data_IF_002356411421
#
_entry.id   IF_002356411421
#
_cell.length_a   1.000
_cell.length_b   1.000
_cell.length_c   1.000
_cell.angle_alpha   90.00
_cell.angle_beta   90.00
_cell.angle_gamma   90.00
#
_symmetry.space_group_name_H-M   'P 1'
#
loop_
_entity.id
_entity.type
_entity.pdbx_description
1 polymer ?
#
# COMPACT_ATOMS: atom_id res chain seq x y z
N UNK A 1 -25.70 19.89 16.03
CA UNK A 1 -24.92 20.43 15.08
C UNK A 1 -23.24 19.97 15.18
N UNK A 2 -22.62 19.59 14.16
CA UNK A 2 -21.43 19.17 14.45
C UNK A 2 -20.64 20.32 13.86
N UNK A 3 -19.98 21.22 15.53
CA UNK A 3 -18.84 21.90 15.22
C UNK A 3 -18.09 21.89 14.18
N UNK A 4 -17.79 22.84 13.03
CA UNK A 4 -16.40 22.93 12.24
C UNK A 4 -14.66 22.43 12.76
N UNK A 5 -14.92 22.79 14.34
CA UNK A 5 -13.78 22.34 14.74
C UNK A 5 -13.64 20.52 14.83
N UNK A 6 -14.67 19.64 15.03
CA UNK A 6 -14.86 18.88 15.25
C UNK A 6 -14.33 17.73 13.71
N UNK A 7 -14.56 18.63 12.16
CA UNK A 7 -13.89 17.94 10.89
C UNK A 7 -12.56 18.00 11.18
N UNK A 8 -12.03 19.47 11.81
CA UNK A 8 -10.28 20.26 11.86
C UNK A 8 -9.88 18.89 12.65
N UNK A 9 -10.47 18.25 14.07
CA UNK A 9 -10.23 17.58 14.50
C UNK A 9 -10.00 16.09 14.13
N UNK A 10 -10.92 15.46 13.25
CA UNK A 10 -11.01 14.43 12.80
C UNK A 10 -9.71 14.14 11.52
N UNK A 11 -9.63 15.42 10.89
CA UNK A 11 -8.38 15.64 9.89
C UNK A 11 -7.09 14.96 10.48
N UNK A 12 -6.93 15.94 11.72
CA UNK A 12 -5.69 16.02 11.93
C UNK A 12 -5.34 14.52 12.47
N UNK A 13 -6.35 13.94 13.05
CA UNK A 13 -6.32 12.61 13.73
C UNK A 13 -5.97 11.27 12.15
N UNK A 14 -6.53 11.47 11.10
CA UNK A 14 -6.69 11.22 9.85
C UNK A 14 -5.22 11.56 9.36
N UNK A 15 -4.78 12.78 9.22
CA UNK A 15 -3.00 12.69 9.11
C UNK A 15 -2.24 11.79 10.47
N UNK A 16 -2.59 11.79 11.19
CA UNK A 16 -1.54 11.13 11.92
C UNK A 16 -1.72 9.46 11.57
N UNK A 17 -2.79 9.13 11.78
CA UNK A 17 -2.93 7.28 11.41
C UNK A 17 -2.46 6.98 10.30
N UNK A 18 -2.53 8.03 9.14
CA UNK A 18 -2.40 8.10 7.79
C UNK A 18 -0.71 7.67 7.63
N UNK A 19 0.11 8.60 8.51
CA UNK A 19 1.73 8.48 8.49
C UNK A 19 1.97 7.55 9.94
N UNK A 20 1.48 6.86 10.56
CA UNK A 20 1.75 5.98 11.15
C UNK A 20 1.47 4.28 10.62
N UNK A 21 0.07 4.45 9.89
CA UNK A 21 0.07 3.38 8.62
C UNK A 21 1.18 3.45 7.84
N UNK A 22 1.59 4.13 7.76
CA UNK A 22 2.95 4.62 5.89
C UNK A 22 4.18 3.80 6.89
N UNK A 23 4.82 4.44 8.34
CA UNK A 23 5.67 3.61 9.13
C UNK A 23 5.50 2.44 9.23
N UNK A 24 4.06 1.86 9.41
CA UNK A 24 3.98 0.14 9.60
C UNK A 24 3.83 -0.43 8.38
N UNK A 25 4.03 0.12 7.52
CA UNK A 25 4.33 -0.35 6.05
C UNK A 25 5.26 -0.78 5.83
N UNK A 26 5.91 0.33 5.96
CA UNK A 26 7.76 0.08 5.52
C UNK A 26 8.28 -0.69 6.50
N UNK A 27 8.12 -0.91 7.78
CA UNK A 27 8.44 -1.85 8.61
C UNK A 27 8.10 -3.57 8.55
N UNK A 28 6.84 -3.60 7.70
CA UNK A 28 6.45 -4.56 7.68
C UNK A 28 7.08 -5.29 5.97
N UNK A 29 7.50 -4.05 5.16
CA UNK A 29 8.25 -4.57 4.56
C UNK A 29 9.80 -5.04 4.32
N UNK A 30 10.46 -4.10 5.16
CA UNK A 30 11.85 -4.36 5.15
C UNK A 30 12.22 -5.57 6.11
N UNK A 31 10.72 -6.11 6.86
CA UNK A 31 10.60 -7.98 7.37
C UNK A 31 10.70 -8.73 6.75
N UNK A 32 9.40 -7.96 5.22
CA UNK A 32 9.14 -9.09 4.69
C UNK A 32 10.29 -9.45 3.34
N UNK A 33 11.11 -8.34 3.07
CA UNK A 33 12.53 -8.71 2.67
C UNK A 33 13.44 -9.54 2.91
N UNK A 34 13.53 -9.77 4.64
CA UNK A 34 14.32 -10.40 4.82
C UNK A 34 13.67 -12.00 4.90
N UNK A 35 12.64 -11.94 5.27
CA UNK A 35 11.88 -13.26 5.82
C UNK A 35 11.07 -14.08 4.80
N UNK A 36 10.79 -13.15 3.73
CA UNK A 36 10.23 -13.83 2.18
C UNK A 36 8.94 -14.61 3.12
N UNK A 37 8.34 -13.89 3.67
CA UNK A 37 6.81 -15.28 4.44
C UNK A 37 6.34 -15.50 3.12
N UNK A 38 6.15 -14.94 2.28
CA UNK A 38 5.15 -15.31 1.06
C UNK A 38 5.74 -16.40 0.15
N UNK A 39 6.87 -16.69 0.11
CA UNK A 39 7.57 -17.66 -0.73
C UNK A 39 7.49 -18.83 0.29
N UNK A 40 7.32 -18.73 1.53
CA UNK A 40 7.14 -19.91 2.52
C UNK A 40 5.72 -20.03 2.71
N UNK A 41 4.75 -19.69 2.96
CA UNK A 41 3.58 -19.75 2.31
C UNK A 41 2.53 -20.28 1.01
N UNK A 42 3.89 -19.73 -0.01
CA UNK A 42 3.20 -20.62 -1.07
C UNK A 42 3.72 -22.31 -1.79
N UNK A 43 4.94 -22.43 -0.60
CA UNK A 43 5.58 -23.66 -0.84
C UNK A 43 4.90 -24.40 0.29
N UNK A 44 4.05 -23.76 1.52
CA UNK A 44 3.23 -24.62 2.27
C UNK A 44 2.18 -24.72 1.52
N UNK A 45 1.28 -23.91 0.52
CA UNK A 45 0.32 -24.18 -0.48
C UNK A 45 0.62 -25.58 -1.07
N UNK A 46 1.77 -24.91 -1.94
CA UNK A 46 2.53 -26.38 -3.06
C UNK A 46 1.83 -27.72 -2.42
N UNK A 47 2.98 -27.81 -1.20
CA UNK A 47 3.08 -28.91 -0.27
C UNK A 47 1.71 -29.89 0.09
N UNK A 48 0.50 -28.87 0.74
CA UNK A 48 -0.75 -29.13 0.81
C UNK A 48 -1.45 -29.66 -0.35
N UNK A 49 -1.15 -29.18 -1.37
CA UNK A 49 -1.45 -29.91 -3.19
C UNK A 49 -1.61 -31.43 -3.12
N UNK A 50 -0.16 -31.49 -2.88
CA UNK A 50 0.64 -32.44 -3.03
C UNK A 50 0.23 -33.57 -1.40
N UNK A 51 -0.31 -33.44 -0.78
CA UNK A 51 -0.73 -34.25 0.54
C UNK A 51 0.72 -34.33 1.36
N UNK A 52 1.13 -33.02 1.43
CA UNK A 52 2.42 -33.36 2.00
C UNK A 52 3.64 -34.21 2.24
N UNK A 53 3.52 -34.58 0.50
CA UNK A 53 4.80 -35.64 -0.15
C UNK A 53 5.71 -34.55 -0.69
N UNK A 54 6.91 -34.55 0.13
CA UNK A 54 8.11 -34.12 0.27
C UNK A 54 9.03 -34.37 -0.99
N UNK A 55 9.05 -35.37 -1.85
CA UNK A 55 9.64 -35.55 -2.42
C UNK A 55 9.09 -35.28 -3.95
N UNK A 56 7.46 -35.34 -3.88
CA UNK A 56 6.84 -35.06 -5.19
C UNK A 56 7.04 -33.30 -5.40
N UNK A 57 7.17 -32.63 -3.97
CA UNK A 57 7.61 -31.27 -3.28
C UNK A 57 8.37 -30.81 -4.54
N UNK A 58 9.53 -31.29 -4.28
CA UNK A 58 10.82 -31.29 -4.37
C UNK A 58 11.24 -31.70 -5.88
N UNK A 59 10.81 -32.67 -6.65
CA UNK A 59 10.77 -32.30 -7.65
C UNK A 59 9.97 -31.56 -8.55
N UNK A 60 8.62 -31.11 -8.33
CA UNK A 60 7.83 -29.88 -8.72
C UNK A 60 8.78 -28.75 -8.46
N UNK A 61 9.45 -28.23 -7.57
CA UNK A 61 10.26 -27.12 -7.72
C UNK A 61 12.06 -27.28 -8.39
N UNK A 62 12.36 -28.46 -8.56
CA UNK A 62 13.27 -28.77 -9.64
C UNK A 62 13.07 -28.76 -10.71
N UNK A 63 11.61 -28.83 -11.17
CA UNK A 63 11.18 -28.75 -12.73
C UNK A 63 11.50 -27.98 -13.46
N UNK A 64 11.87 -27.76 -14.93
CA UNK A 64 12.12 -26.91 -16.11
C UNK A 64 11.77 -25.47 -16.07
N UNK A 65 10.07 -25.67 -15.80
CA UNK A 65 9.26 -24.63 -15.93
C UNK A 65 9.53 -24.02 -14.30
N UNK A 66 9.65 -24.49 -13.20
CA UNK A 66 9.43 -23.75 -11.89
C UNK A 66 11.16 -23.23 -11.61
N UNK A 67 12.16 -23.92 -11.70
CA UNK A 67 13.50 -23.82 -11.31
C UNK A 67 13.99 -22.07 -11.08
N UNK A 68 13.31 -22.13 -13.10
CA UNK A 68 13.99 -20.45 -12.67
C UNK A 68 13.29 -19.30 -12.33
N UNK A 69 12.35 -20.19 -11.70
CA UNK A 69 11.52 -18.48 -10.81
C UNK A 69 12.26 -18.69 -9.66
N UNK A 70 13.39 -19.02 -9.39
CA UNK A 70 14.14 -18.94 -8.30
C UNK A 70 15.56 -19.47 -7.97
N UNK A 71 16.43 -18.98 -7.71
CA UNK A 71 17.92 -19.19 -7.45
C UNK A 71 18.15 -20.08 -6.29
N UNK A 72 18.73 -21.70 -6.85
CA UNK A 72 19.35 -22.48 -6.12
C UNK A 72 18.49 -23.25 -5.80
N UNK A 73 18.58 -24.49 -4.47
CA UNK A 73 17.92 -26.21 -4.68
C UNK A 73 16.79 -25.53 -3.76
N UNK A 74 15.97 -26.68 -4.09
CA UNK A 74 14.65 -26.35 -3.11
C UNK A 74 14.97 -26.67 -1.90
N UNK A 75 14.90 -26.12 -0.93
CA UNK A 75 15.06 -26.00 0.50
C UNK A 75 13.45 -25.71 1.58
N UNK A 76 13.03 -27.05 2.04
CA UNK A 76 12.25 -26.88 2.70
C UNK A 76 12.08 -25.35 3.95
N UNK A 77 11.33 -24.90 3.94
CA UNK A 77 10.62 -23.86 5.08
C UNK A 77 10.91 -24.44 6.31
N UNK A 78 11.66 -23.70 7.38
CA UNK A 78 11.04 -24.55 8.85
C UNK A 78 9.86 -24.33 9.24
N UNK A 79 9.23 -25.36 9.33
CA UNK A 79 7.54 -24.79 9.50
C UNK A 79 7.57 -24.69 11.28
N UNK A 80 8.52 -24.71 11.87
CA UNK A 80 8.32 -24.88 13.20
C UNK A 80 8.13 -23.23 14.21
N UNK A 81 8.68 -22.66 13.55
CA UNK A 81 9.19 -20.98 13.07
C UNK A 81 7.49 -20.40 13.03
N UNK A 82 7.21 -19.48 14.01
CA UNK A 82 6.01 -18.54 14.29
C UNK A 82 6.28 -18.25 12.64
N UNK A 83 7.26 -17.49 11.94
CA UNK A 83 6.86 -17.00 11.32
C UNK A 83 8.39 -17.28 10.56
N UNK A 84 7.65 -18.43 9.12
CA UNK A 84 9.11 -19.31 8.43
C UNK A 84 9.64 -18.20 7.71
N UNK A 85 10.80 -18.34 7.35
CA UNK A 85 11.40 -18.26 5.91
C UNK A 85 11.38 -18.56 4.62
N UNK A 86 11.11 -18.14 4.10
CA UNK A 86 10.84 -18.36 1.98
C UNK A 86 12.96 -18.88 2.02
N UNK A 87 13.34 -18.32 2.39
CA UNK A 87 14.66 -18.34 2.00
C UNK A 87 14.90 -17.71 0.38
N UNK A 88 15.29 -18.89 -0.50
CA UNK A 88 15.50 -18.53 -1.95
C UNK A 88 14.50 -18.75 -2.63
N UNK A 89 13.25 -19.57 -2.52
CA UNK A 89 11.58 -19.64 -2.83
C UNK A 89 11.05 -18.60 -3.45
N UNK A 90 10.14 -19.16 -4.37
CA UNK A 90 9.32 -17.66 -5.69
C UNK A 90 8.60 -17.56 -4.61
N UNK A 91 8.52 -16.07 -4.79
CA UNK A 91 6.95 -15.46 -3.87
C UNK A 91 6.00 -15.86 -5.02
N UNK A 92 6.19 -15.74 -5.70
CA UNK A 92 4.35 -16.64 -6.86
C UNK A 92 4.77 -17.63 -7.82
N UNK A 93 3.97 -18.12 -8.04
CA UNK A 93 4.12 -19.29 -9.43
C UNK A 93 3.07 -19.10 -10.04
N UNK A 94 3.61 -18.97 -11.44
CA UNK A 94 2.11 -18.49 -12.33
C UNK A 94 1.25 -20.03 -12.43
N UNK A 95 -0.29 -20.07 -12.60
CA UNK A 95 -0.89 -20.67 -12.69
C UNK A 95 -0.57 -21.72 -13.65
N UNK A 96 -0.55 -21.21 -15.23
CA UNK A 96 -0.30 -21.52 -16.14
C UNK A 96 1.53 -22.52 -16.09
N UNK A 97 1.95 -22.05 -15.44
CA UNK A 97 3.20 -22.98 -15.46
C UNK A 97 3.59 -24.18 -14.36
N UNK A 98 2.64 -23.99 -12.75
CA UNK A 98 2.16 -24.70 -12.23
C UNK A 98 1.30 -25.72 -13.25
N UNK A 99 0.40 -25.74 -13.97
CA UNK A 99 -0.33 -26.54 -14.41
C UNK A 99 0.87 -27.60 -15.41
N UNK A 100 1.29 -26.54 -16.81
CA UNK A 100 2.42 -27.07 -17.20
C UNK A 100 2.62 -28.24 -16.80
N UNK A 101 3.76 -27.85 -15.62
CA UNK A 101 4.99 -28.52 -14.69
C UNK A 101 4.06 -29.55 -14.32
N UNK A 102 3.02 -29.66 -13.72
CA UNK A 102 2.30 -30.95 -12.95
C UNK A 102 1.92 -31.65 -13.92
N UNK A 103 1.24 -31.18 -15.21
CA UNK A 103 1.00 -32.27 -16.71
C UNK A 103 2.47 -33.28 -16.95
N UNK A 104 3.13 -32.24 -17.31
CA UNK A 104 4.84 -32.74 -17.68
C UNK A 104 5.41 -33.64 -16.81
N UNK A 105 5.23 -33.53 -15.51
CA UNK A 105 5.71 -34.54 -13.89
C UNK A 105 4.90 -35.32 -14.33
N UNK A 106 3.49 -35.21 -14.26
CA UNK A 106 2.47 -37.02 -14.59
C UNK A 106 2.67 -37.64 -15.71
N UNK A 107 3.05 -37.39 -16.89
CA UNK A 107 3.07 -37.65 -18.44
C UNK A 107 4.44 -38.43 -18.21
N UNK A 108 5.78 -37.99 -17.53
CA UNK A 108 6.65 -38.48 -16.75
C UNK A 108 6.43 -39.88 -16.31
N UNK A 109 5.38 -39.74 -15.31
CA UNK A 109 5.85 -40.81 -14.12
C UNK A 109 6.39 -40.82 -13.30
N UNK A 110 6.38 -41.62 -12.19
CA UNK A 110 7.39 -41.21 -11.56
C UNK A 110 9.10 -41.62 -12.01
N UNK A 111 9.03 -41.98 -13.26
CA UNK A 111 10.51 -42.02 -14.06
C UNK A 111 11.34 -40.74 -13.28
N UNK A 112 12.46 -40.97 -13.22
CA UNK A 112 13.63 -40.10 -12.42
C UNK A 112 14.22 -39.92 -13.94
N UNK A 113 14.09 -38.35 -13.90
CA UNK A 113 14.80 -37.49 -15.11
C UNK A 113 15.88 -38.55 -15.48
N UNK A 114 15.86 -38.81 -16.31
CA UNK A 114 16.96 -39.55 -17.13
C UNK A 114 17.49 -38.49 -18.39
N UNK A 115 19.09 -38.40 -18.07
CA UNK A 115 19.71 -37.57 -18.83
C UNK A 115 19.96 -37.90 -19.95
N UNK A 116 19.68 -39.53 -20.31
CA UNK A 116 19.56 -40.30 -21.43
C UNK A 116 18.15 -40.42 -22.14
N UNK A 117 17.91 -39.22 -22.66
CA UNK A 117 16.03 -39.26 -23.43
C UNK A 117 16.03 -40.47 -23.38
N UNK A 118 14.46 -40.59 -22.24
CA UNK A 118 13.69 -41.63 -22.68
C UNK A 118 12.79 -40.81 -23.85
N UNK A 119 12.54 -41.63 -24.71
CA UNK A 119 11.52 -40.77 -25.80
C UNK A 119 9.95 -41.02 -25.09
N UNK A 120 10.21 -39.35 -24.81
CA UNK A 120 9.28 -39.58 -23.97
C UNK A 120 7.59 -38.92 -25.32
N UNK A 121 6.47 -40.13 -25.33
CA UNK A 121 5.50 -39.83 -26.27
C UNK A 121 5.24 -38.46 -26.27
N UNK A 122 4.65 -37.85 -27.64
CA UNK A 122 4.07 -36.14 -27.30
C UNK A 122 3.11 -36.15 -25.92
N UNK A 123 2.82 -35.30 -25.47
CA UNK A 123 1.84 -34.99 -24.61
C UNK A 123 0.13 -34.96 -25.11
N UNK A 124 -0.59 -36.18 -25.30
CA UNK A 124 -2.11 -36.05 -25.76
C UNK A 124 -2.90 -36.55 -24.58
N UNK A 125 -4.10 -35.68 -24.62
CA UNK A 125 -5.09 -36.73 -23.40
C UNK A 125 -5.03 -37.79 -23.03
N UNK A 126 -4.92 -38.79 -24.53
CA UNK A 126 -4.80 -39.95 -24.19
C UNK A 126 -3.29 -40.67 -23.44
N UNK A 127 -2.61 -40.50 -23.53
CA UNK A 127 -0.83 -40.54 -22.51
C UNK A 127 -1.50 -39.33 -21.23
N UNK A 128 -1.78 -38.91 -21.15
CA UNK A 128 -2.04 -38.09 -19.83
C UNK A 128 -2.85 -38.91 -19.21
N UNK A 129 -3.74 -38.77 -19.83
CA UNK A 129 -4.55 -39.65 -18.87
C UNK A 129 -4.47 -41.61 -18.05
N UNK A 130 -3.46 -41.85 -19.19
CA UNK A 130 -2.99 -43.63 -18.98
C UNK A 130 -1.68 -43.25 -17.84
N UNK A 131 -1.12 -41.82 -17.89
CA UNK A 131 0.12 -41.64 -16.77
C UNK A 131 -0.84 -41.52 -15.50
N UNK A 132 -1.74 -40.65 -16.00
CA UNK A 132 -2.66 -40.29 -14.46
C UNK A 132 -2.97 -41.21 -13.79
N UNK A 133 -3.58 -42.02 -14.41
CA UNK A 133 -3.79 -43.45 -13.68
C UNK A 133 -3.25 -44.20 -12.75
N UNK A 134 -1.85 -44.37 -13.94
CA UNK A 134 -1.23 -44.62 -12.67
C UNK A 134 -0.24 -43.95 -11.78
N UNK A 135 -0.26 -42.58 -11.67
CA UNK A 135 0.48 -41.70 -10.85
C UNK A 135 0.49 -42.05 -9.20
N UNK A 136 1.28 -42.59 -8.62
CA UNK A 136 1.24 -42.65 -7.16
C UNK A 136 0.09 -41.85 -6.43
N UNK A 137 0.77 -40.43 -6.61
CA UNK A 137 -0.04 -39.51 -5.34
C UNK A 137 -1.71 -39.73 -5.82
N UNK A 138 -2.76 -40.23 -4.70
CA UNK A 138 -3.66 -40.16 -4.65
C UNK A 138 -4.43 -38.80 -4.94
N UNK A 139 -4.12 -37.97 -4.57
CA UNK A 139 -5.01 -36.54 -4.79
C UNK A 139 -4.55 -36.00 -5.93
N UNK A 140 -3.35 -36.14 -6.20
CA UNK A 140 -2.52 -35.57 -7.80
C UNK A 140 -3.42 -35.87 -9.18
N UNK A 141 -3.52 -37.89 -8.92
CA UNK A 141 -4.07 -38.51 -9.68
C UNK A 141 -5.73 -38.47 -9.96
N UNK A 142 -6.84 -38.10 -8.80
CA UNK A 142 -7.91 -37.67 -8.85
C UNK A 142 -7.96 -35.99 -9.57
N UNK A 143 -7.47 -35.09 -9.28
CA UNK A 143 -7.41 -34.05 -9.55
C UNK A 143 -7.12 -33.83 -11.15
N UNK A 144 -6.17 -34.68 -11.87
CA UNK A 144 -5.86 -34.26 -12.70
C UNK A 144 -6.63 -35.53 -14.01
N UNK A 145 -7.39 -36.67 -13.17
CA UNK A 145 -8.17 -37.35 -13.96
C UNK A 145 -9.26 -36.24 -14.30
N UNK A 146 -10.08 -35.86 -13.49
CA UNK A 146 -11.41 -34.85 -13.28
C UNK A 146 -10.62 -33.55 -14.15
N UNK A 147 -9.61 -33.24 -14.44
CA UNK A 147 -9.46 -31.98 -15.25
C UNK A 147 -9.36 -32.71 -16.68
N UNK A 148 -9.52 -33.73 -16.88
CA UNK A 148 -9.58 -34.62 -18.35
C UNK A 148 -10.86 -34.49 -18.16
N UNK A 149 -11.65 -35.21 -17.31
CA UNK A 149 -13.06 -35.87 -17.93
C UNK A 149 -13.71 -34.43 -17.86
N UNK A 150 -13.28 -33.30 -17.82
CA UNK A 150 -14.33 -32.02 -17.54
C UNK A 150 -13.68 -31.12 -18.69
N UNK A 151 -12.67 -31.41 -19.38
CA UNK A 151 -12.00 -31.21 -20.62
C UNK A 151 -12.61 -31.48 -22.20
N UNK A 152 -13.77 -33.10 -22.07
CA UNK A 152 -13.97 -33.12 -23.60
C UNK A 152 -12.85 -33.52 -24.43
N UNK A 153 -11.93 -33.76 -23.97
CA UNK A 153 -10.98 -34.34 -25.09
C UNK A 153 -9.74 -32.80 -25.66
N UNK A 154 -10.55 -32.09 -25.04
CA UNK A 154 -9.04 -30.56 -25.47
C UNK A 154 -7.76 -30.66 -24.17
N UNK A 155 -6.92 -30.92 -24.61
CA UNK A 155 -5.59 -30.72 -23.52
C UNK A 155 -5.65 -29.20 -22.89
N UNK A 156 -5.95 -28.07 -23.75
CA UNK A 156 -5.89 -26.68 -23.24
C UNK A 156 -7.31 -26.78 -21.88
N UNK A 157 -7.89 -27.20 -22.27
CA UNK A 157 -9.12 -27.29 -21.07
C UNK A 157 -8.53 -28.09 -20.04
N UNK A 158 -8.00 -28.76 -20.47
CA UNK A 158 -7.62 -30.19 -18.98
C UNK A 158 -6.44 -29.16 -18.37
N UNK A 159 -5.90 -28.48 -18.99
CA UNK A 159 -4.78 -27.46 -18.64
C UNK A 159 -5.30 -25.92 -17.79
N UNK A 160 -6.36 -25.67 -18.36
CA UNK A 160 -7.12 -24.17 -17.48
C UNK A 160 -8.01 -25.00 -16.25
N UNK A 161 -8.24 -26.33 -16.07
CA UNK A 161 -9.17 -27.00 -15.18
C UNK A 161 -8.14 -27.28 -14.07
N UNK A 162 -6.51 -27.38 -14.69
CA UNK A 162 -5.98 -27.85 -13.17
C UNK A 162 -5.51 -26.08 -12.99
N UNK A 163 -5.19 -25.09 -13.84
CA UNK A 163 -4.98 -23.49 -13.46
C UNK A 163 -6.26 -23.42 -12.41
N UNK A 164 -7.25 -23.33 -12.60
CA UNK A 164 -8.32 -22.98 -12.17
C UNK A 164 -8.35 -23.60 -10.04
N UNK A 165 -7.99 -25.14 -10.42
CA UNK A 165 -7.74 -26.12 -9.39
C UNK A 165 -6.46 -25.19 -8.26
N UNK A 166 -5.59 -24.70 -8.79
CA UNK A 166 -4.11 -24.13 -8.06
C UNK A 166 -4.70 -22.84 -8.01
N UNK A 167 -5.31 -21.39 -8.68
CA UNK A 167 -6.10 -20.86 -7.69
C UNK A 167 -6.62 -20.69 -6.60
N UNK A 168 -7.71 -21.72 -6.63
CA UNK A 168 -8.56 -21.91 -5.58
C UNK A 168 -7.89 -22.53 -4.38
N UNK A 169 -6.66 -22.98 -4.79
CA UNK A 169 -5.94 -23.41 -3.94
C UNK A 169 -5.31 -22.52 -2.88
N UNK A 170 -4.67 -21.40 -4.05
CA UNK A 170 -3.94 -20.17 -3.48
C UNK A 170 -4.58 -19.01 -3.17
N UNK A 171 -5.94 -19.43 -3.25
CA UNK A 171 -7.22 -18.44 -2.30
C UNK A 171 -7.00 -18.49 -1.04
N UNK A 172 -7.02 -19.57 -0.49
CA UNK A 172 -7.10 -19.92 0.70
C UNK A 172 -6.08 -19.92 1.16
N UNK A 173 -4.95 -20.12 0.77
CA UNK A 173 -3.27 -19.87 1.10
C UNK A 173 -2.72 -18.12 1.77
N UNK A 174 -3.42 -17.48 0.28
CA UNK A 174 -3.89 -16.29 0.51
C UNK A 174 -4.50 -15.67 1.39
N UNK A 175 -5.97 -15.94 1.98
CA UNK A 175 -5.83 -16.09 3.10
C UNK A 175 -5.99 -16.00 4.46
N UNK A 176 -4.83 -17.08 4.58
CA UNK A 176 -4.06 -17.15 5.79
C UNK A 176 -3.01 -16.11 5.62
N UNK A 177 -2.34 -15.91 4.53
CA UNK A 177 -1.68 -15.02 4.70
C UNK A 177 -1.85 -13.53 5.07
N UNK A 178 -3.58 -13.34 4.33
CA UNK A 178 -3.80 -11.69 5.16
C UNK A 178 -4.44 -11.76 6.20
N UNK A 179 -5.01 -12.78 7.18
CA UNK A 179 -5.20 -12.75 8.38
C UNK A 179 -3.67 -12.73 9.19
N UNK A 180 -2.45 -13.47 8.67
CA UNK A 180 -1.60 -13.08 9.67
C UNK A 180 -0.61 -11.86 9.20
N UNK A 181 -0.94 -11.40 8.61
CA UNK A 181 -0.24 -10.35 8.02
C UNK A 181 -1.03 -9.08 8.82
N UNK A 182 -2.53 -9.21 8.76
CA UNK A 182 -3.45 -8.04 9.42
C UNK A 182 -3.24 -8.15 11.25
N UNK A 183 -2.75 -9.42 11.26
CA UNK A 183 -2.32 -10.04 13.37
C UNK A 183 -0.66 -8.96 13.39
N UNK A 184 -0.21 -8.96 12.46
CA UNK A 184 1.45 -8.84 12.43
C UNK A 184 1.22 -7.05 12.55
N UNK A 185 0.56 -6.76 11.38
CA UNK A 185 0.16 -4.94 11.15
C UNK A 185 -0.04 -3.96 12.86
N UNK A 186 -1.27 -5.33 13.27
CA UNK A 186 -1.50 -4.89 14.58
C UNK A 186 -0.89 -5.18 15.58
N UNK A 187 0.20 -5.92 15.61
CA UNK A 187 1.37 -6.14 16.73
C UNK A 187 2.27 -4.81 16.42
N UNK A 188 2.51 -4.99 15.12
CA UNK A 188 3.59 -3.74 15.18
C UNK A 188 3.12 -2.37 15.57
N UNK A 189 1.53 -2.15 14.95
CA UNK A 189 1.12 -0.94 15.61
C UNK A 189 1.68 -0.58 17.04
N UNK A 190 0.81 -1.92 17.83
CA UNK A 190 0.88 -1.72 19.36
C UNK A 190 2.17 -1.27 19.98
N UNK A 191 3.28 -2.23 19.15
CA UNK A 191 4.75 -2.16 19.70
C UNK A 191 4.79 -0.47 19.64
N UNK A 192 4.59 0.09 18.43
CA UNK A 192 5.06 1.38 18.41
C UNK A 192 3.95 2.40 18.92
N UNK A 193 3.32 2.24 18.88
CA UNK A 193 2.02 3.14 20.19
C UNK A 193 2.06 3.28 21.34
N UNK A 194 3.49 2.12 22.05
CA UNK A 194 3.71 2.10 23.36
C UNK A 194 5.34 2.45 23.32
N UNK A 195 6.23 2.05 22.33
CA UNK A 195 7.28 2.55 22.11
C UNK A 195 7.60 4.62 22.10
N UNK A 196 6.82 5.11 21.72
CA UNK A 196 6.55 6.36 20.79
C UNK A 196 5.33 7.11 22.00
N UNK A 197 4.72 6.42 22.43
CA UNK A 197 3.61 6.89 23.57
C UNK A 197 2.65 7.37 22.59
N UNK A 198 2.07 6.69 21.44
CA UNK A 198 0.99 7.35 20.72
C UNK A 198 -0.48 7.28 20.91
N UNK A 199 -0.68 8.03 21.66
CA UNK A 199 -2.29 7.95 22.20
C UNK A 199 -3.41 8.79 21.82
N UNK A 200 -4.30 7.65 20.45
CA UNK A 200 -5.10 8.38 19.67
C UNK A 200 -6.43 9.39 20.72
N UNK A 201 -6.72 9.41 21.73
CA UNK A 201 -7.39 9.63 22.31
C UNK A 201 -6.79 10.99 23.48
N UNK A 202 -5.62 10.96 23.82
CA UNK A 202 -5.21 12.29 24.71
C UNK A 202 -5.05 12.86 23.24
N UNK A 203 -4.42 12.41 21.97
CA UNK A 203 -4.01 13.64 20.88
C UNK A 203 -5.74 14.20 20.49
N UNK A 204 -6.89 13.38 20.61
CA UNK A 204 -7.80 13.86 19.92
C UNK A 204 -8.51 15.00 20.80
N UNK A 205 -8.14 14.64 22.11
CA UNK A 205 -8.02 15.87 23.72
C UNK A 205 -7.59 17.10 23.28
N UNK A 206 -6.23 17.02 22.76
CA UNK A 206 -5.42 17.95 22.52
C UNK A 206 -5.74 19.00 20.92
N UNK A 207 -6.14 18.28 20.29
CA UNK A 207 -6.47 19.17 18.86
C UNK A 207 -8.35 19.30 19.09
N UNK A 208 -8.75 19.16 20.17
CA UNK A 208 -10.28 19.81 20.43
C UNK A 208 -9.78 20.84 20.98
N UNK A 209 -8.86 21.34 22.27
CA UNK A 209 -8.44 22.59 22.92
C UNK A 209 -7.53 23.35 22.25
N UNK A 210 -6.58 22.68 21.76
CA UNK A 210 -5.50 23.77 20.78
C UNK A 210 -5.95 24.18 19.64
N UNK A 211 -6.09 25.70 19.00
CA UNK A 211 -6.66 25.74 17.37
C UNK A 211 -5.48 25.92 16.94
N UNK A 212 -4.53 26.38 17.46
CA UNK A 212 -3.18 26.38 16.64
C UNK A 212 -2.68 25.23 16.26
N UNK A 213 -2.95 24.36 16.54
CA UNK A 213 -2.10 22.83 16.43
C UNK A 213 -3.17 22.67 15.72
N UNK A 214 -4.02 22.36 15.64
CA UNK A 214 -5.56 21.86 14.86
C UNK A 214 -5.09 22.69 13.50
N UNK A 215 -4.95 24.04 13.06
CA UNK A 215 -4.96 24.21 12.05
C UNK A 215 -3.38 24.25 11.30
N UNK A 216 -2.73 24.03 12.02
CA UNK A 216 -1.42 23.54 11.34
C UNK A 216 -1.38 22.01 10.84
N UNK A 217 -2.12 21.07 11.67
CA UNK A 217 -2.24 19.63 10.81
C UNK A 217 -3.05 19.65 9.92
N UNK A 218 -4.50 20.56 9.42
CA UNK A 218 -5.15 20.72 8.85
C UNK A 218 -4.05 21.52 7.37
N UNK A 219 -3.23 22.13 7.84
CA UNK A 219 -2.58 22.59 6.40
C UNK A 219 -1.48 21.61 5.88
N UNK A 220 -0.88 21.04 6.84
CA UNK A 220 0.11 19.69 6.63
C UNK A 220 -0.75 18.61 5.89
N UNK A 221 -2.18 18.34 6.09
CA UNK A 221 -3.03 17.17 5.67
C UNK A 221 -3.12 17.83 4.12
N UNK A 222 -3.68 19.06 3.95
CA UNK A 222 -3.71 19.98 2.56
C UNK A 222 -2.35 19.69 1.78
N UNK A 223 -1.40 20.08 1.92
CA UNK A 223 0.10 19.33 1.37
C UNK A 223 -0.12 18.01 0.91
N UNK A 224 0.05 17.08 2.20
CA UNK A 224 0.42 15.55 2.45
C UNK A 224 -1.15 14.73 1.02
N UNK A 225 -2.21 15.53 0.78
CA UNK A 225 -3.05 15.21 -0.42
C UNK A 225 -2.37 15.89 -1.75
N UNK A 226 -1.90 16.72 -2.04
CA UNK A 226 -1.58 17.76 -2.84
C UNK A 226 0.30 16.71 -3.55
N UNK A 227 0.66 16.24 -1.92
CA UNK A 227 1.96 15.83 -3.00
C UNK A 227 2.25 14.47 -3.08
N UNK A 228 1.25 13.89 -2.26
CA UNK A 228 1.47 11.78 -2.44
C UNK A 228 0.09 11.78 -2.85
N UNK A 229 0.35 10.63 -3.36
CA UNK A 229 -1.07 9.71 -3.99
C UNK A 229 -1.21 8.55 -2.89
N UNK A 230 -2.01 7.66 -2.99
CA UNK A 230 -2.60 6.44 -1.94
C UNK A 230 -1.43 5.32 -2.02
N UNK A 231 -0.54 5.26 -2.99
CA UNK A 231 0.55 4.34 -2.93
C UNK A 231 1.79 5.12 -2.95
N UNK A 232 2.28 5.96 -2.72
CA UNK A 232 3.67 7.37 -3.04
C UNK A 232 3.89 6.91 -1.80
N UNK A 233 4.28 6.33 -0.95
CA UNK A 233 4.83 6.02 0.41
C UNK A 233 5.63 4.89 0.93
N UNK A 234 5.19 3.91 -1.09
CA UNK A 234 5.77 2.26 -0.45
C UNK A 234 7.44 3.02 -0.58
N UNK A 235 8.19 2.86 0.28
CA UNK A 235 10.57 3.02 -0.08
C UNK A 235 10.55 4.28 0.30
N UNK A 236 9.77 5.04 1.58
CA UNK A 236 10.18 6.27 2.15
C UNK A 236 11.15 5.39 3.28
N UNK A 237 12.14 6.01 3.64
CA UNK A 237 12.74 5.40 4.97
C UNK A 237 11.88 5.58 6.29
N UNK A 238 12.02 4.82 7.28
CA UNK A 238 11.39 4.95 8.51
C UNK A 238 11.91 5.99 9.12
N UNK A 239 13.01 6.19 9.22
CA UNK A 239 14.24 7.48 9.69
C UNK A 239 13.07 8.84 9.24
N UNK A 240 12.88 9.07 7.64
CA UNK A 240 11.78 10.43 7.23
C UNK A 240 10.66 10.51 7.69
N UNK A 241 10.13 9.21 7.94
CA UNK A 241 9.11 9.43 7.90
C UNK A 241 8.61 9.65 9.91
N UNK A 242 9.86 9.12 10.78
CA UNK A 242 10.27 9.20 11.86
C UNK A 242 10.15 10.88 12.22
N UNK A 243 11.23 11.64 11.55
CA UNK A 243 11.48 12.71 11.63
C UNK A 243 10.38 13.55 11.01
N UNK A 244 9.23 13.62 10.35
CA UNK A 244 8.43 14.19 9.92
C UNK A 244 7.26 14.14 10.72
N UNK A 245 7.13 13.16 11.19
CA UNK A 245 5.95 13.20 12.76
C UNK A 245 6.49 14.01 13.86
N UNK A 246 7.63 14.06 14.30
CA UNK A 246 8.14 14.63 14.62
C UNK A 246 8.22 16.16 14.76
N UNK A 247 8.22 16.81 13.27
CA UNK A 247 8.28 18.27 12.84
C UNK A 247 6.66 18.39 13.10
N UNK A 248 5.61 17.75 13.04
CA UNK A 248 4.55 18.10 13.44
C UNK A 248 3.78 18.44 14.62
N UNK A 249 4.89 18.55 15.91
CA UNK A 249 4.56 19.38 17.25
C UNK A 249 3.54 18.50 17.80
N UNK A 250 3.30 17.22 17.19
CA UNK A 250 1.98 16.25 17.93
C UNK A 250 2.80 15.75 19.22
N UNK A 251 1.72 16.07 20.24
CA UNK A 251 1.90 15.62 21.51
C UNK A 251 2.27 14.36 21.85
N UNK A 252 3.34 13.75 21.05
CA UNK A 252 3.69 11.75 21.34
C UNK A 252 4.82 12.34 21.97
N UNK A 253 4.95 10.81 22.57
CA UNK A 253 6.34 10.96 23.55
C UNK A 253 5.96 10.30 25.07
N UNK A 254 6.91 10.13 26.06
CA UNK A 254 6.42 9.59 27.40
C UNK A 254 5.72 10.69 28.70
N UNK A 255 6.76 11.82 27.98
CA UNK A 255 6.77 13.00 28.83
C UNK A 255 6.05 14.14 28.21
N UNK A 256 5.65 14.41 27.05
CA UNK A 256 5.48 16.04 26.72
C UNK A 256 3.72 15.13 26.20
N UNK A 257 2.90 15.93 26.73
CA UNK A 257 1.66 15.73 26.42
C UNK A 257 0.27 15.30 27.19
N UNK A 258 0.62 15.02 28.24
CA UNK A 258 -0.31 14.36 29.44
C UNK A 258 -1.01 15.56 29.90
N UNK A 259 -2.26 15.22 30.02
CA UNK A 259 -2.83 16.54 30.64
C UNK A 259 -3.51 16.58 32.11
N UNK A 260 -2.94 17.81 32.85
CA UNK A 260 -3.17 17.45 34.11
C UNK A 260 -3.80 17.02 34.88
N UNK A 261 -5.26 16.70 34.33
CA UNK A 261 -5.82 15.57 35.27
C UNK A 261 -5.54 14.64 34.92
N UNK A 262 -4.66 13.92 34.51
CA UNK A 262 -4.00 12.37 34.67
C UNK A 262 -3.18 12.43 35.61
N UNK A 263 -2.86 13.23 36.03
CA UNK A 263 -1.80 13.02 37.03
C UNK A 263 -1.97 13.72 38.46
N UNK A 264 -1.71 13.04 39.62
CA UNK A 264 -1.81 13.46 40.84
C UNK A 264 -0.95 13.26 41.46
N UNK A 265 -0.87 14.09 42.38
CA UNK A 265 0.41 14.68 43.41
C UNK A 265 -0.04 13.43 44.36
N UNK A 266 1.19 12.43 44.91
CA UNK A 266 1.25 11.85 45.66
C UNK A 266 2.78 11.69 46.87
N UNK A 267 2.13 12.26 48.44
CA UNK A 267 3.35 12.33 49.22
C UNK A 267 4.29 11.13 49.14
N UNK A 268 5.60 11.79 49.26
CA UNK A 268 6.83 10.87 48.93
C UNK A 268 7.49 11.54 50.29
N UNK A 269 7.59 10.16 51.25
CA UNK A 269 8.76 10.93 52.36
C UNK A 269 10.25 10.16 52.11
N UNK A 270 10.07 9.35 51.06
CA UNK A 270 11.93 8.83 51.08
C UNK A 270 12.17 9.06 49.52
N UNK A 271 13.35 9.40 49.33
CA UNK A 271 14.26 10.52 47.98
C UNK A 271 14.24 9.23 46.91
N UNK A 272 12.89 9.48 46.52
CA UNK A 272 12.57 8.69 45.30
C UNK A 272 12.70 9.17 43.89
N UNK A 273 13.68 8.88 42.59
CA UNK A 273 13.50 9.59 41.71
C UNK A 273 12.14 9.98 41.14
N UNK A 274 12.51 11.96 41.26
CA UNK A 274 10.67 12.37 40.81
C UNK A 274 10.42 13.19 41.98
N UNK A 275 10.53 12.53 43.52
CA UNK A 275 10.28 13.16 44.71
C UNK A 275 10.61 14.77 44.92
N UNK A 276 9.93 16.15 44.34
CA UNK A 276 10.21 17.08 44.72
C UNK A 276 9.39 17.92 45.57
N UNK A 277 9.83 18.55 46.78
CA UNK A 277 8.85 19.24 47.52
C UNK A 277 7.65 17.98 48.41
N UNK A 278 8.58 16.99 48.54
CA UNK A 278 7.57 15.99 49.51
C UNK A 278 6.59 15.58 48.41
N UNK A 279 6.54 15.52 47.34
CA UNK A 279 5.46 14.85 46.57
C UNK A 279 6.23 14.29 44.92
N UNK A 280 4.72 13.23 44.96
CA UNK A 280 5.31 12.70 43.37
C UNK A 280 4.29 13.16 42.68
N UNK A 281 4.02 13.41 41.40
CA UNK A 281 3.62 13.20 40.81
C UNK A 281 3.10 11.76 39.59
N UNK A 282 1.91 11.23 39.98
CA UNK A 282 1.81 9.74 39.66
C UNK A 282 0.86 9.62 38.56
N UNK A 283 0.45 8.94 37.80
CA UNK A 283 -1.16 8.65 36.80
C UNK A 283 -1.77 7.76 37.74
N UNK A 284 -3.11 8.16 37.39
CA UNK A 284 -4.28 7.92 38.35
C UNK A 284 -4.60 6.79 37.77
N UNK A 285 -4.80 5.76 38.30
CA UNK A 285 -5.71 4.47 37.42
C UNK A 285 -6.19 4.65 36.01
N UNK A 286 -7.21 5.63 36.38
CA UNK A 286 -8.30 6.13 34.90
C UNK A 286 -7.47 6.48 33.55
N UNK A 287 -6.58 7.66 34.16
CA UNK A 287 -5.16 7.08 33.25
C UNK A 287 -5.04 6.35 32.59
N UNK A 288 -4.48 5.40 33.32
CA UNK A 288 -3.57 3.93 32.67
C UNK A 288 -4.87 2.97 31.86
N UNK A 289 -6.40 2.84 32.50
CA UNK A 289 -6.85 2.67 31.73
C UNK A 289 -7.08 3.01 30.31
N UNK A 290 -7.03 4.77 30.23
CA UNK A 290 -7.34 5.87 29.07
C UNK A 290 -5.88 5.52 28.14
N UNK A 291 -5.06 5.33 28.87
CA UNK A 291 -3.75 4.97 27.84
C UNK A 291 -3.48 3.58 27.38
N UNK A 292 -3.87 2.59 27.60
CA UNK A 292 -4.36 1.39 27.18
C UNK A 292 -5.38 1.41 26.26
N UNK A 293 -6.46 2.01 26.20
CA UNK A 293 -7.16 2.05 25.55
C UNK A 293 -6.88 3.09 24.09
N UNK A 294 -6.45 4.06 24.36
CA UNK A 294 -5.99 4.88 23.35
C UNK A 294 -4.36 3.87 22.76
N UNK A 295 -4.02 3.46 22.95
CA UNK A 295 -3.12 2.47 22.61
C UNK A 295 -3.89 1.80 21.38
N UNK A 296 -4.49 0.55 22.10
CA UNK A 296 -5.37 -0.65 21.45
C UNK A 296 -6.06 0.47 20.38
N UNK A 297 -6.44 1.24 20.31
CA UNK A 297 -7.51 2.23 19.12
C UNK A 297 -6.10 3.05 18.51
N UNK A 298 -4.91 3.50 18.37
CA UNK A 298 -3.82 3.53 17.41
C UNK A 298 -3.56 2.16 16.95
N UNK A 299 -3.11 1.13 17.40
CA UNK A 299 -3.27 -0.22 16.78
C UNK A 299 -3.87 -0.74 15.99
N UNK A 300 -5.52 -0.62 15.87
CA UNK A 300 -6.60 -1.13 15.71
C UNK A 300 -6.58 0.02 13.79
N UNK A 301 -6.62 1.50 14.47
CA UNK A 301 -6.24 2.15 12.91
C UNK A 301 -5.10 1.94 12.49
N UNK A 302 -3.94 1.68 12.95
CA UNK A 302 -3.25 1.28 12.17
C UNK A 302 -2.89 -0.04 11.07
N UNK A 303 -3.56 -1.37 11.39
CA UNK A 303 -3.86 -2.44 11.27
C UNK A 303 -4.83 -1.99 9.64
N UNK A 304 -5.66 -1.09 9.47
CA UNK A 304 -6.69 -0.75 8.79
C UNK A 304 -5.66 -0.25 7.36
N UNK A 305 -4.61 -0.12 7.81
CA UNK A 305 -3.54 0.81 6.22
C UNK A 305 -3.77 1.88 5.75
N UNK A 306 -2.39 2.09 5.29
CA UNK A 306 -2.26 3.33 4.39
C UNK A 306 -3.05 4.08 3.73
N UNK A 307 -3.64 3.01 2.62
CA UNK A 307 -4.81 3.14 1.52
C UNK A 307 -5.77 3.73 2.55
N UNK A 308 -6.56 3.38 3.32
CA UNK A 308 -7.38 3.61 4.00
C UNK A 308 -7.76 4.61 4.47
N UNK A 309 -6.86 5.70 5.26
CA UNK A 309 -6.31 6.79 6.00
C UNK A 309 -6.31 8.00 5.21
N UNK A 310 -5.38 7.40 3.58
CA UNK A 310 -5.24 8.26 2.90
C UNK A 310 -6.64 8.93 1.89
N UNK A 311 -8.03 8.30 1.50
CA UNK A 311 -8.77 7.68 1.38
C UNK A 311 -9.83 8.77 2.49
N UNK A 312 -9.99 8.31 3.53
CA UNK A 312 -10.60 9.02 4.58
C UNK A 312 -10.24 10.94 5.24
N UNK A 313 -8.21 10.95 4.72
CA UNK A 313 -8.05 12.45 5.20
C UNK A 313 -9.06 12.58 3.42
N UNK A 314 -8.85 12.25 2.70
CA UNK A 314 -9.43 13.03 1.45
C UNK A 314 -10.74 13.30 1.43
N UNK A 315 -11.48 12.35 1.53
CA UNK A 315 -13.41 12.96 1.88
C UNK A 315 -13.36 13.91 3.31
N UNK A 316 -12.76 13.46 4.07
CA UNK A 316 -12.75 14.87 4.70
C UNK A 316 -12.52 16.27 4.60
N UNK A 317 -11.23 15.86 3.68
CA UNK A 317 -10.70 17.42 2.94
C UNK A 317 -12.28 17.88 2.17
N UNK A 318 -12.42 17.59 1.80
CA UNK A 318 -13.35 17.76 0.41
C UNK A 318 -15.09 17.88 1.13
N UNK A 319 -14.98 17.22 2.16
CA UNK A 319 -16.49 17.55 3.09
C UNK A 319 -16.17 18.99 4.10
N UNK A 320 -14.62 19.03 4.46
CA UNK A 320 -14.20 20.48 5.06
C UNK A 320 -14.23 21.46 3.97
N UNK A 321 -13.96 21.28 2.57
CA UNK A 321 -14.32 22.29 1.41
C UNK A 321 -15.84 22.83 1.20
N UNK A 322 -16.25 21.64 1.37
CA UNK A 322 -18.08 22.24 0.95
C UNK A 322 -18.52 22.78 1.86
N UNK A 323 -18.37 22.09 3.31
CA UNK A 323 -19.33 22.89 4.35
C UNK A 323 -18.58 24.16 4.93
N UNK A 324 -17.64 24.69 4.19
CA UNK A 324 -16.47 25.72 4.40
C UNK A 324 -16.52 26.30 3.42
N UNK A 325 -17.26 27.25 2.69
CA UNK A 325 -17.34 27.81 1.58
C UNK A 325 -16.14 29.24 1.83
N UNK A 326 -15.27 29.26 1.43
CA UNK A 326 -14.39 30.24 1.61
C UNK A 326 -14.89 31.28 1.32
N UNK A 327 -14.88 32.36 2.41
CA UNK A 327 -15.52 33.79 2.21
C UNK A 327 -14.48 34.29 1.11
N UNK A 328 -15.19 34.57 -0.08
CA UNK A 328 -15.02 35.47 -1.12
C UNK A 328 -14.23 36.77 -0.77
N UNK A 329 -13.30 37.26 -0.95
CA UNK A 329 -12.92 38.43 -0.76
C UNK A 329 -13.59 39.74 -1.31
N UNK A 330 -13.19 40.92 -0.41
CA UNK A 330 -13.68 41.59 0.05
C UNK A 330 -15.03 42.73 -0.58
N UNK A 331 -15.81 42.89 -0.55
CA UNK A 331 -16.51 44.49 -0.95
C UNK A 331 -16.14 44.64 -3.16
N UNK A 332 -16.78 44.44 -3.39
CA UNK A 332 -17.41 45.38 -4.56
C UNK A 332 -18.21 46.87 -3.94
N UNK A 333 -17.40 47.66 -3.92
CA UNK A 333 -18.16 49.09 -3.99
C UNK A 333 -19.19 49.23 -5.18
N UNK A 334 -20.44 48.69 -4.52
CA UNK A 334 -21.58 48.73 -5.13
C UNK A 334 -21.89 50.43 -5.88
N UNK A 335 -21.63 50.57 -7.45
CA UNK A 335 -21.98 51.76 -7.66
C UNK A 335 -23.48 52.44 -7.70
N UNK A 336 -24.02 52.44 -6.88
CA UNK A 336 -25.46 53.15 -6.49
C UNK A 336 -25.37 54.34 -5.37
N UNK A 337 -24.84 55.48 -5.81
CA UNK A 337 -25.06 56.51 -5.99
C UNK A 337 -26.02 57.36 -6.63
N UNK A 338 -27.85 57.62 -6.29
CA UNK A 338 -28.43 58.21 -6.98
C UNK A 338 -27.76 59.66 -7.14
N UNK A 339 -27.87 60.09 -8.61
CA UNK A 339 -27.57 61.86 -9.29
C UNK A 339 -28.73 62.85 -8.93
N UNK A 340 -27.64 63.59 -7.96
CA UNK A 340 -28.57 65.09 -7.57
C UNK A 340 -27.82 65.81 -8.15
N UNK A 341 -28.67 66.83 -8.79
CA UNK A 341 -29.03 67.85 -9.57
C UNK A 341 -27.60 68.65 -9.83
N UNK A 342 -27.54 69.11 -11.22
CA UNK A 342 -26.24 70.33 -11.63
C UNK A 342 -26.64 71.78 -10.89
N UNK A 343 -25.32 72.51 -11.20
CA UNK A 343 -25.75 73.66 -11.48
C UNK A 343 -24.60 74.31 -12.67
N UNK A 344 -24.36 74.46 -13.38
CA UNK A 344 -23.82 75.98 -14.09
C UNK A 344 -22.54 75.94 -15.31
N UNK A 345 -22.51 75.69 -16.19
CA UNK A 345 -21.15 76.04 -17.31
C UNK A 345 -19.93 76.71 -16.56
N UNK A 346 -19.07 76.42 -17.02
CA UNK A 346 -17.65 76.92 -17.68
C UNK A 346 -17.05 76.18 -19.16
N UNK A 347 -16.86 76.76 -20.19
CA UNK A 347 -16.41 76.38 -21.19
C UNK A 347 -14.75 76.99 -20.99
N UNK A 348 -13.89 76.12 -21.45
CA UNK A 348 -12.41 76.55 -21.76
C UNK A 348 -11.85 75.56 -22.46
N UNK A 349 -11.67 76.61 -24.02
CA UNK A 349 -10.76 75.56 -25.13
C UNK A 349 -9.32 75.50 -24.52
N UNK A 350 -8.61 74.43 -25.06
CA UNK A 350 -7.59 74.60 -25.94
C UNK A 350 -6.56 74.12 -26.27
N UNK A 351 -6.48 73.36 -27.42
CA UNK A 351 -4.81 72.83 -28.05
C UNK A 351 -4.56 71.24 -28.23
N UNK A 352 -4.32 70.53 -29.08
CA UNK A 352 -3.60 69.68 -29.97
C UNK A 352 -2.28 70.52 -30.43
N UNK A 353 -1.08 69.70 -31.50
CA UNK A 353 -1.40 68.69 -31.67
C UNK A 353 0.43 67.84 -31.94
N UNK A 354 0.21 66.32 -32.50
CA UNK A 354 0.94 65.71 -33.39
C UNK A 354 2.26 64.92 -32.70
N UNK A 355 1.97 63.67 -33.66
CA UNK A 355 3.24 62.83 -34.00
C UNK A 355 3.80 62.86 -35.17
N UNK A 356 4.60 62.13 -35.97
CA UNK A 356 5.05 60.43 -35.58
C UNK A 356 6.67 60.24 -36.14
N UNK A 357 6.92 59.12 -35.93
CA UNK A 357 7.58 58.12 -37.16
C UNK A 357 8.01 56.87 -36.52
N UNK A 358 7.76 55.75 -37.76
CA UNK A 358 8.80 54.36 -37.92
C UNK A 358 9.76 54.62 -38.86
N UNK A 359 10.06 53.78 -39.30
CA UNK A 359 10.49 52.64 -40.21
C UNK A 359 11.06 51.06 -39.89
N UNK A 360 10.54 49.96 -40.20
CA UNK A 360 11.61 49.05 -40.56
C UNK A 360 12.71 49.01 -41.59
N UNK A 361 12.85 47.41 -42.63
CA UNK A 361 13.25 46.59 -41.86
C UNK A 361 14.89 46.00 -42.60
N UNK A 362 15.34 44.62 -42.50
CA UNK A 362 15.46 43.62 -43.53
C UNK A 362 15.86 41.85 -43.08
N UNK A 363 16.04 41.63 -44.27
CA UNK A 363 16.06 39.78 -44.71
C UNK A 363 17.32 38.91 -45.42
N UNK A 364 16.50 38.20 -45.05
CA UNK A 364 17.57 36.88 -45.92
C UNK A 364 18.70 36.26 -45.28
N UNK A 365 19.35 34.72 -45.66
CA UNK A 365 18.60 33.80 -46.51
C UNK A 365 19.82 32.20 -46.02
N UNK A 366 19.19 31.14 -46.69
CA UNK A 366 20.45 30.18 -47.08
C UNK A 366 20.71 28.74 -46.54
N UNK A 367 20.07 27.65 -46.79
CA UNK A 367 20.78 26.33 -45.96
C UNK A 367 22.34 26.17 -46.64
N UNK A 368 22.71 24.70 -46.44
CA UNK A 368 21.63 23.45 -46.43
C UNK A 368 22.22 22.37 -45.93
N UNK A 369 21.47 21.19 -45.94
CA UNK A 369 22.35 19.37 -44.90
C UNK A 369 23.19 19.16 -45.79
N UNK A 370 23.85 17.85 -45.17
CA UNK A 370 24.05 16.64 -45.93
C UNK A 370 22.92 15.36 -45.02
N UNK A 371 22.70 14.56 -45.87
CA UNK A 371 21.80 13.34 -45.83
C UNK A 371 22.74 12.05 -45.80
N UNK A 372 22.59 10.93 -45.30
CA UNK A 372 23.04 9.69 -45.05
C UNK A 372 21.90 8.51 -44.04
N UNK A 373 20.75 8.20 -44.69
CA UNK A 373 21.50 7.08 -45.66
C UNK A 373 21.62 6.09 -44.75
N UNK A 374 21.43 4.44 -44.36
CA UNK A 374 20.13 4.04 -44.63
C UNK A 374 20.57 2.78 -43.54
N UNK A 375 19.16 2.23 -42.45
CA UNK A 375 18.77 0.93 -42.61
C UNK A 375 17.06 0.44 -41.70
N UNK A 376 16.63 0.00 -42.63
CA UNK A 376 15.35 -0.52 -42.29
C UNK A 376 15.23 -1.73 -41.97
N UNK A 377 14.76 -1.93 -40.49
CA UNK A 377 14.23 -3.73 -40.08
C UNK A 377 13.10 -3.47 -39.31
N UNK A 378 12.43 -4.40 -39.46
CA UNK A 378 10.49 -4.17 -39.45
C UNK A 378 9.85 -4.33 -38.15
N UNK A 379 9.02 -3.67 -37.82
CA UNK A 379 8.12 -3.91 -37.08
C UNK A 379 8.16 -4.21 -35.66
N UNK A 380 8.20 -3.39 -35.24
CA UNK A 380 8.31 -3.05 -33.69
C UNK A 380 6.89 -2.81 -33.54
N UNK A 381 5.83 -3.39 -32.39
CA UNK A 381 4.52 -2.89 -31.49
C UNK A 381 5.09 -1.89 -30.32
N UNK A 382 4.62 -0.77 -30.40
CA UNK A 382 5.04 -0.28 -28.81
C UNK A 382 4.47 -0.97 -28.36
N UNK A 383 5.55 -1.70 -27.13
CA UNK A 383 4.95 -1.95 -25.86
C UNK A 383 3.80 -0.88 -25.41
N UNK A 384 2.77 -1.82 -24.98
CA UNK A 384 1.21 -0.53 -24.06
C UNK A 384 2.03 -1.37 -22.41
N UNK A 385 2.32 -1.23 -21.87
CA UNK A 385 2.47 -1.29 -20.48
C UNK A 385 0.86 -1.90 -19.82
N UNK A 386 0.56 -3.22 -19.56
CA UNK A 386 -0.65 -3.76 -19.20
C UNK A 386 -1.16 -2.35 -17.79
N UNK A 387 -2.31 -2.20 -17.62
CA UNK A 387 -3.09 -1.14 -16.68
C UNK A 387 -2.84 -1.87 -15.15
N UNK A 388 -2.54 -2.78 -15.06
CA UNK A 388 -2.25 -3.11 -13.66
C UNK A 388 -1.70 -3.22 -12.62
N UNK A 389 -0.84 -2.88 -13.17
CA UNK A 389 0.61 -2.14 -12.28
C UNK A 389 0.13 -1.32 -11.37
N UNK A 390 -0.91 -0.69 -11.38
CA UNK A 390 -1.91 0.58 -10.63
C UNK A 390 -3.26 -0.13 -10.27
N UNK A 391 -3.26 -0.42 -9.24
CA UNK A 391 -4.68 -1.21 -8.15
C UNK A 391 -5.58 -0.22 -8.56
N UNK A 392 -6.74 0.23 -9.71
CA UNK A 392 -7.62 0.78 -9.80
C UNK A 392 -8.65 -0.49 -10.48
N UNK A 393 -9.57 -0.81 -9.21
CA UNK A 393 -10.82 -1.55 -10.15
C UNK A 393 -11.23 -0.50 -10.92
N UNK A 394 -11.59 -0.50 -12.37
CA UNK A 394 -12.57 -0.74 -13.34
C UNK A 394 -14.13 -0.88 -12.80
N UNK A 395 -15.32 -0.34 -12.08
CA UNK A 395 -16.40 -0.61 -11.61
C UNK A 395 -16.99 -0.96 -13.37
N UNK A 396 -17.57 -2.13 -13.75
CA UNK A 396 -18.40 -2.29 -15.00
C UNK A 396 -19.61 -2.19 -14.82
N UNK A 397 -20.60 -1.44 -15.13
CA UNK A 397 -22.10 -0.99 -15.16
C UNK A 397 -22.82 -2.42 -14.91
#
# INVERSE_FOLDING_TARGET
MFSFDTIDVAIGLALLFLMMSLLCTSLREAIEGVMKTRASDLERGVRQIFQEDGVLTERFYQHPLVYSLFAGDYQRPNSKALIARGGKLPSYIPANQFARALMDMVHQGSAAYSPYGTVTPPLTMVSLREAAAQFPNPQVRRAVLFAIDQARGDLDAARRNLESWFDGTMDRVSGWYKRRTQLILFLIGLTLAVVLNVDAVTIAQRLQSNKVLRNALVEKAQATIRSSGPSGAIGARPEELAAQIESYGLPIGWRRGRPAAQMEARACSAPTPGCVGGRVEVLTPGAIIQMLIGWLITAAAMMLGAPFWFDTLNRLMVIRSTVKPTEKSPEEGSEDRPKARQPADTQDDRAAPQAPHAPFPDIAAGGPTPRASSAATPGGFPFVPNNWADGVEEGVA
#
